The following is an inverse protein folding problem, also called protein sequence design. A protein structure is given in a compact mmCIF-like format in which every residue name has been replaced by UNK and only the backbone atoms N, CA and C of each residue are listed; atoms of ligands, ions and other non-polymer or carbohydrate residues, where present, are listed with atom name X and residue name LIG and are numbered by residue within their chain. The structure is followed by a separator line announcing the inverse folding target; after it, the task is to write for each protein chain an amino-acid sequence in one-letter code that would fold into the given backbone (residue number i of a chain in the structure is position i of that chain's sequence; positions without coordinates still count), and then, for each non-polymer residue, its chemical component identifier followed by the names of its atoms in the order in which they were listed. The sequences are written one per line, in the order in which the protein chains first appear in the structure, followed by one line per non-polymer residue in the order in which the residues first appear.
data_IF_481003324830
#
_entry.id   IF_481003324830
#
_cell.length_a   1.000
_cell.length_b   1.000
_cell.length_c   1.000
_cell.angle_alpha   90.00
_cell.angle_beta   90.00
_cell.angle_gamma   90.00
#
_symmetry.space_group_name_H-M   'P 1'
#
loop_
_entity.id
_entity.type
_entity.pdbx_description
1 polymer ?
#
# COMPACT_ATOMS: atom_id res chain seq x y z
N UNK A 1 -5.44 19.80 9.23
CA UNK A 1 -4.55 18.30 9.11
C UNK A 1 -5.87 17.29 9.50
N UNK A 2 -5.59 16.26 8.97
CA UNK A 2 -6.26 14.94 9.34
C UNK A 2 -5.65 14.44 10.62
N UNK A 3 -6.36 14.43 11.33
CA UNK A 3 -5.54 13.11 12.62
C UNK A 3 -5.84 11.28 12.53
N UNK A 4 -4.87 10.72 12.79
CA UNK A 4 -5.32 9.52 12.47
C UNK A 4 -6.22 8.93 12.68
N UNK A 5 -6.75 9.20 13.78
CA UNK A 5 -8.40 8.48 14.44
C UNK A 5 -9.37 9.08 13.73
N UNK A 6 -9.16 10.37 12.99
CA UNK A 6 -10.25 10.36 11.75
C UNK A 6 -10.25 10.05 10.49
N UNK A 7 -8.71 9.59 10.06
CA UNK A 7 -8.65 9.23 8.84
C UNK A 7 -9.14 7.57 9.02
N UNK A 8 -8.67 6.94 10.09
CA UNK A 8 -9.55 5.58 10.76
C UNK A 8 -10.68 5.37 10.51
N UNK A 9 -11.24 6.14 10.83
CA UNK A 9 -12.86 6.68 11.04
C UNK A 9 -13.31 6.51 9.64
N UNK A 10 -12.70 7.56 8.84
CA UNK A 10 -13.47 7.81 7.57
C UNK A 10 -13.06 6.39 7.02
N UNK A 11 -12.10 5.95 6.53
CA UNK A 11 -12.06 4.39 6.66
C UNK A 11 -12.43 3.53 6.13
N UNK A 12 -12.88 3.22 7.31
CA UNK A 12 -13.65 2.35 8.44
C UNK A 12 -15.15 2.34 7.53
N UNK A 13 -15.85 3.78 7.77
CA UNK A 13 -16.73 4.16 7.48
C UNK A 13 -16.89 3.84 6.11
N UNK A 14 -16.04 4.52 5.14
CA UNK A 14 -15.93 3.83 3.73
C UNK A 14 -16.01 2.46 3.46
N UNK A 15 -15.36 1.55 3.90
CA UNK A 15 -15.14 -0.05 4.04
C UNK A 15 -16.11 -0.51 3.95
N UNK A 16 -17.13 -0.22 5.47
CA UNK A 16 -18.42 -0.34 5.74
C UNK A 16 -19.09 -0.83 4.72
N UNK A 17 -19.54 0.76 3.81
CA UNK A 17 -20.34 1.17 3.04
C UNK A 17 -19.88 -0.08 2.19
N UNK A 18 -18.83 0.17 1.06
CA UNK A 18 -18.61 -0.69 -0.03
C UNK A 18 -18.99 -2.37 0.70
N UNK A 19 -18.90 -2.85 1.72
CA UNK A 19 -19.58 -4.29 1.61
C UNK A 19 -20.15 -4.01 1.72
N UNK A 20 -21.28 -3.05 2.53
CA UNK A 20 -23.10 -3.16 2.13
C UNK A 20 -23.02 -3.46 0.81
N UNK A 21 -22.49 -2.35 0.11
CA UNK A 21 -22.55 -2.29 -1.72
C UNK A 21 -22.21 -3.69 -2.41
N UNK A 22 -21.59 -4.49 -1.66
CA UNK A 22 -21.58 -5.73 -2.11
C UNK A 22 -22.88 -6.78 -1.73
N UNK A 23 -23.11 -6.55 -0.57
CA UNK A 23 -24.21 -7.38 -0.42
C UNK A 23 -25.09 -6.93 -0.74
N UNK A 24 -26.06 -6.14 -0.88
CA UNK A 24 -26.64 -5.43 -2.00
C UNK A 24 -27.01 -5.52 -3.38
N UNK A 25 -25.47 -5.53 -3.75
CA UNK A 25 -26.13 -5.89 -5.67
C UNK A 25 -25.72 -7.71 -5.83
N UNK A 26 -25.90 -8.33 -5.07
CA UNK A 26 -25.86 -10.11 -4.79
C UNK A 26 -24.56 -9.93 -5.31
N UNK A 27 -24.28 -11.27 -5.95
CA UNK A 27 -23.20 -12.02 -5.98
C UNK A 27 -22.73 -11.71 -7.53
N UNK A 28 -23.25 -10.95 -8.39
CA UNK A 28 -22.49 -10.67 -9.77
C UNK A 28 -21.08 -10.38 -9.34
N UNK A 29 -20.16 -10.96 -10.51
CA UNK A 29 -19.22 -10.85 -10.77
C UNK A 29 -18.48 -9.71 -10.94
N UNK A 30 -19.21 -8.89 -11.82
CA UNK A 30 -19.54 -7.54 -12.30
C UNK A 30 -18.78 -6.77 -10.96
N UNK A 31 -20.13 -6.54 -9.98
CA UNK A 31 -20.62 -5.71 -9.05
C UNK A 31 -19.22 -6.14 -7.92
N UNK A 32 -18.88 -7.31 -7.72
CA UNK A 32 -17.63 -8.00 -6.96
C UNK A 32 -16.22 -7.04 -7.35
N UNK A 33 -16.58 -7.25 -8.93
CA UNK A 33 -14.87 -6.63 -9.25
C UNK A 33 -15.01 -5.09 -9.12
N UNK A 34 -16.08 -4.79 -9.48
CA UNK A 34 -16.45 -3.54 -8.98
C UNK A 34 -15.90 -2.96 -7.51
N UNK A 35 -16.31 -3.49 -6.15
CA UNK A 35 -16.40 -3.10 -5.44
C UNK A 35 -14.64 -3.33 -5.00
N UNK A 36 -14.28 -4.61 -5.61
CA UNK A 36 -12.72 -4.61 -5.31
C UNK A 36 -11.86 -3.53 -5.61
N UNK A 37 -12.06 -2.70 -7.33
CA UNK A 37 -11.51 -1.75 -7.45
C UNK A 37 -11.68 -0.61 -6.72
N UNK A 38 -12.89 -0.29 -5.67
CA UNK A 38 -12.90 0.65 -5.26
C UNK A 38 -12.37 0.34 -4.27
N UNK A 39 -12.30 -0.63 -3.42
CA UNK A 39 -11.60 -0.66 -2.19
C UNK A 39 -10.20 -0.57 -2.25
N UNK A 40 -9.40 -1.10 -3.38
CA UNK A 40 -7.94 -0.62 -3.67
C UNK A 40 -7.79 1.04 -3.57
N UNK A 41 -8.71 1.84 -4.58
CA UNK A 41 -8.53 3.05 -4.97
C UNK A 41 -8.70 4.02 -3.22
N UNK A 42 -9.56 3.34 -2.40
CA UNK A 42 -9.76 4.29 -0.89
C UNK A 42 -8.51 3.68 -0.23
N UNK A 43 -7.81 2.21 -0.16
CA UNK A 43 -6.24 2.21 -0.06
C UNK A 43 -5.67 3.06 -0.42
N UNK A 44 -5.32 3.30 -1.60
CA UNK A 44 -4.14 4.12 -2.39
C UNK A 44 -4.16 5.67 -2.08
N UNK A 45 -5.40 6.24 -1.93
CA UNK A 45 -6.01 7.16 -1.90
C UNK A 45 -5.39 8.02 -0.20
N UNK A 46 -5.54 6.71 0.77
CA UNK A 46 -5.14 6.89 2.08
C UNK A 46 -3.33 6.54 2.29
N UNK A 47 -2.81 5.93 1.20
CA UNK A 47 -1.56 5.73 1.46
C UNK A 47 -0.65 6.47 0.85
N UNK A 48 -1.47 7.35 -0.41
CA UNK A 48 -0.89 8.30 -0.76
C UNK A 48 -0.98 10.12 0.46
N UNK A 49 -2.11 10.19 1.24
CA UNK A 49 -2.15 11.24 1.82
C UNK A 49 -1.10 11.02 3.18
N UNK A 50 -0.89 9.62 3.72
CA UNK A 50 0.11 9.26 4.63
C UNK A 50 1.13 9.63 4.07
N UNK A 51 1.72 8.91 2.79
CA UNK A 51 3.18 9.70 2.28
C UNK A 51 3.58 10.50 2.26
N UNK A 52 2.36 11.76 1.66
CA UNK A 52 2.69 13.27 2.14
C UNK A 52 3.36 13.42 3.01
N UNK A 53 2.50 12.58 4.18
CA UNK A 53 2.43 13.78 5.90
C UNK A 53 3.56 12.99 6.26
N UNK A 54 4.06 12.27 5.60
CA UNK A 54 5.78 11.46 6.22
C UNK A 54 6.89 12.26 5.67
N UNK A 55 6.49 12.77 4.50
CA UNK A 55 7.41 13.67 4.12
C UNK A 55 8.60 13.18 2.91
N UNK A 56 7.99 11.46 2.62
CA UNK A 56 8.98 11.70 1.26
C UNK A 56 8.97 12.08 0.41
N UNK A 57 10.05 12.72 -0.38
CA UNK A 57 10.03 13.34 -1.66
C UNK A 57 10.86 12.08 -3.01
N UNK A 58 10.98 12.72 -3.90
CA UNK A 58 11.69 12.23 -5.12
C UNK A 58 13.37 11.66 -4.65
N UNK A 59 13.52 10.42 -5.22
CA UNK A 59 13.00 9.24 -5.91
C UNK A 59 12.57 8.17 -4.74
N UNK A 60 12.09 8.71 -4.01
CA UNK A 60 11.40 7.44 -3.24
C UNK A 60 10.18 7.12 -4.43
N UNK A 61 9.65 5.76 -3.79
CA UNK A 61 8.38 4.90 -4.21
C UNK A 61 7.57 4.23 -3.66
N UNK A 62 6.22 3.85 -3.74
CA UNK A 62 5.25 3.08 -3.15
C UNK A 62 4.65 2.56 -3.73
N UNK A 63 4.41 1.21 -3.99
CA UNK A 63 3.67 0.52 -4.88
C UNK A 63 3.09 -0.29 -3.98
N UNK A 64 2.20 -0.81 -4.84
CA UNK A 64 1.02 -2.09 -4.67
C UNK A 64 1.97 -2.99 -5.05
N UNK A 65 1.62 -4.50 -4.43
CA UNK A 65 2.09 -5.43 -4.71
C UNK A 65 1.24 -6.31 -4.59
N UNK A 66 1.20 -7.80 -4.91
CA UNK A 66 0.08 -8.94 -4.78
C UNK A 66 -0.90 -8.63 -4.93
N UNK A 67 -1.98 -8.76 -4.23
CA UNK A 67 -3.82 -8.76 -4.88
C UNK A 67 -4.25 -7.58 -4.86
N UNK A 68 -3.02 -6.61 -4.02
CA UNK A 68 -3.56 -5.29 -3.73
C UNK A 68 -2.75 -4.53 -5.24
N UNK A 69 -1.36 -4.94 -5.12
CA UNK A 69 -0.91 -4.50 -6.95
C UNK A 69 -1.72 -4.99 -8.56
N UNK A 70 -2.64 -6.17 -7.98
CA UNK A 70 -3.81 -6.46 -8.92
C UNK A 70 -5.08 -5.73 -8.82
N UNK A 71 -5.07 -4.84 -8.44
CA UNK A 71 -6.41 -4.35 -7.88
C UNK A 71 -7.68 -5.30 -7.30
N UNK A 72 -7.24 -6.15 -6.45
CA UNK A 72 -7.78 -7.16 -5.83
C UNK A 72 -8.38 -7.32 -4.77
N UNK A 73 -8.14 -6.03 -4.23
CA UNK A 73 -7.82 -6.12 -2.30
C UNK A 73 -9.79 -6.14 -1.78
N UNK A 74 -9.22 -8.06 -1.25
CA UNK A 74 -10.85 -8.08 -0.74
C UNK A 74 -10.72 -7.37 0.94
N UNK A 75 -11.89 -7.74 1.76
CA UNK A 75 -12.06 -6.70 3.03
C UNK A 75 -11.23 -7.24 3.85
N UNK A 76 -10.54 -8.38 3.95
CA UNK A 76 -9.77 -8.72 4.92
C UNK A 76 -8.65 -9.19 4.09
N UNK A 77 -7.96 -9.05 3.39
CA UNK A 77 -6.60 -8.79 2.76
C UNK A 77 -6.01 -7.97 3.46
N UNK A 78 -4.37 -8.49 3.64
CA UNK A 78 -3.46 -7.48 4.10
C UNK A 78 -3.36 -6.16 2.61
N UNK A 79 -2.81 -4.91 3.22
CA UNK A 79 -2.71 -3.92 2.07
C UNK A 79 -0.77 -4.10 1.70
N UNK A 80 -0.78 -4.84 0.52
CA UNK A 80 0.87 -5.27 0.60
C UNK A 80 1.55 -4.05 -0.10
N UNK A 81 2.78 -3.63 0.33
CA UNK A 81 3.00 -2.24 -0.36
C UNK A 81 4.72 -2.62 -0.29
N UNK A 82 4.87 -2.02 -1.21
CA UNK A 82 6.69 -2.14 -1.75
C UNK A 82 6.73 -0.12 -1.60
N UNK A 83 8.27 -0.22 -0.47
CA UNK A 83 9.02 1.40 -0.09
C UNK A 83 10.02 0.82 -0.89
N UNK A 84 10.17 1.52 -2.19
CA UNK A 84 11.50 0.86 -3.47
C UNK A 84 12.39 2.66 -3.07
N UNK A 85 13.62 1.78 -2.70
CA UNK A 85 14.46 3.39 -2.47
C UNK A 85 15.48 2.88 -3.56
N UNK A 86 16.23 4.54 -3.59
CA UNK A 86 17.11 4.95 -4.48
C UNK A 86 18.82 3.83 -3.74
N UNK A 87 19.08 3.24 -4.48
CA UNK A 87 20.33 2.26 -4.10
C UNK A 87 21.31 2.93 -3.29
N UNK A 88 21.85 4.30 -2.76
CA UNK A 88 22.39 5.37 -2.38
C UNK A 88 21.55 5.03 -0.94
N UNK A 89 20.52 4.97 -0.65
CA UNK A 89 20.05 4.90 0.34
C UNK A 89 19.53 4.29 1.33
N UNK A 90 20.24 3.72 2.44
CA UNK A 90 20.11 2.70 3.12
C UNK A 90 19.84 2.93 4.57
N UNK A 91 18.42 2.27 4.60
CA UNK A 91 17.69 2.85 6.09
C UNK A 91 18.76 2.08 7.39
N UNK A 92 19.36 1.52 7.18
CA UNK A 92 20.23 0.59 8.42
C UNK A 92 21.30 1.69 8.48
N UNK A 93 21.77 2.41 7.35
CA UNK A 93 23.13 3.43 7.82
C UNK A 93 22.49 5.03 8.00
N UNK A 94 21.19 5.00 7.88
CA UNK A 94 20.69 6.58 8.19
C UNK A 94 19.30 6.46 8.99
N UNK A 95 19.79 6.37 10.31
CA UNK A 95 18.97 6.56 11.53
C UNK A 95 17.48 6.96 11.49
N UNK A 96 17.68 8.41 10.46
CA UNK A 96 16.61 9.24 9.89
C UNK A 96 15.59 8.96 8.94
N UNK A 97 16.13 8.15 8.03
CA UNK A 97 15.38 7.98 7.11
C UNK A 97 14.68 6.43 7.45
N UNK A 98 15.18 5.39 8.86
CA UNK A 98 14.73 4.38 9.11
C UNK A 98 13.59 5.13 9.86
N UNK A 99 13.51 5.84 10.80
CA UNK A 99 13.17 6.83 12.11
C UNK A 99 11.53 7.11 10.63
N UNK A 100 11.71 7.67 9.39
CA UNK A 100 10.83 8.21 8.48
C UNK A 100 9.80 6.88 8.35
N UNK A 101 10.62 5.75 8.06
CA UNK A 101 9.59 4.74 7.38
C UNK A 101 8.94 4.30 8.16
N UNK A 102 9.75 3.86 9.18
CA UNK A 102 8.75 2.93 10.89
C UNK A 102 7.60 4.25 11.35
N UNK A 103 7.75 5.56 10.72
CA UNK A 103 6.70 6.52 11.62
C UNK A 103 5.49 6.14 10.45
N UNK A 104 5.75 6.25 8.84
CA UNK A 104 5.32 5.91 7.87
C UNK A 104 4.17 4.55 8.19
N UNK A 105 4.76 3.86 8.70
CA UNK A 105 4.56 2.32 8.36
C UNK A 105 3.36 2.33 10.20
N UNK A 106 3.98 2.97 10.81
CA UNK A 106 2.72 2.91 12.13
C UNK A 106 1.63 4.16 12.19
N UNK A 107 1.78 5.25 11.19
CA UNK A 107 0.69 5.74 10.64
C UNK A 107 -0.40 5.14 9.71
N UNK A 108 0.10 4.08 8.75
CA UNK A 108 -0.64 3.27 8.42
C UNK A 108 -1.61 2.98 9.28
N UNK A 109 -0.77 1.68 9.85
CA UNK A 109 -1.52 0.83 11.10
C UNK A 109 -2.59 1.84 11.87
N UNK A 110 -2.51 2.90 12.34
CA UNK A 110 -3.02 4.16 13.52
C UNK A 110 -4.04 4.23 12.61
N UNK A 111 -4.14 4.62 10.91
CA UNK A 111 -4.84 4.73 10.13
C UNK A 111 -5.92 3.85 10.01
N UNK A 112 -6.23 2.34 10.11
CA UNK A 112 -6.83 1.33 10.09
C UNK A 112 -6.53 0.14 9.12
N UNK A 113 -5.06 0.74 8.40
CA UNK A 113 -4.68 0.15 6.84
C UNK A 113 -3.72 -1.34 7.55
N UNK A 114 -3.90 -2.38 7.81
CA UNK A 114 -3.27 -3.82 7.74
C UNK A 114 -1.99 -4.06 7.00
N UNK A 115 -1.37 -2.89 6.72
CA UNK A 115 -0.14 -3.18 5.46
C UNK A 115 0.60 -4.15 6.15
N UNK A 116 1.38 -5.02 5.05
CA UNK A 116 2.45 -5.87 4.67
C UNK A 116 3.60 -4.91 4.21
N UNK A 117 4.65 -4.73 4.46
CA UNK A 117 5.39 -3.77 4.25
C UNK A 117 6.40 -4.64 3.71
N UNK A 118 7.79 -4.08 2.42
CA UNK A 118 8.95 -4.77 2.51
C UNK A 118 9.55 -3.13 2.04
N UNK A 119 10.34 -2.87 2.27
CA UNK A 119 11.80 -2.22 2.02
C UNK A 119 12.43 -2.42 1.22
N UNK A 120 13.19 -2.08 0.09
CA UNK A 120 13.95 -2.45 -0.59
C UNK A 120 14.77 -1.72 -1.76
N UNK A 121 15.99 -1.15 -1.90
CA UNK A 121 16.37 -0.52 -2.92
C UNK A 121 16.28 -1.19 -4.18
N UNK A 122 16.42 -0.46 -5.16
CA UNK A 122 16.39 -1.09 -6.62
C UNK A 122 17.30 -2.73 -6.84
N UNK A 123 18.65 -1.98 -6.60
CA UNK A 123 19.33 -3.50 -6.90
C UNK A 123 18.98 -4.29 -6.16
N UNK A 124 18.34 -4.30 -4.56
CA UNK A 124 18.19 -5.40 -3.64
C UNK A 124 16.85 -5.80 -4.22
N UNK A 125 15.49 -5.15 -5.07
CA UNK A 125 14.64 -6.58 -5.95
C UNK A 125 15.39 -6.94 -7.02
N UNK A 126 16.26 -6.36 -7.76
CA UNK A 126 16.40 -6.80 -8.50
C UNK A 126 17.38 -8.27 -7.96
N UNK A 127 18.13 -8.22 -7.49
CA UNK A 127 19.37 -9.72 -6.79
C UNK A 127 17.50 -10.74 -6.47
N UNK A 128 16.46 -10.35 -5.58
CA UNK A 128 15.23 -10.67 -5.23
C UNK A 128 14.59 -11.74 -6.36
N UNK A 129 14.45 -11.10 -7.35
CA UNK A 129 13.80 -11.33 -8.78
C UNK A 129 14.25 -12.25 -9.33
N UNK A 130 15.84 -12.49 -9.25
CA UNK A 130 16.67 -13.00 -9.70
C UNK A 130 16.84 -14.90 -9.17
N UNK A 131 16.54 -14.69 -8.12
CA UNK A 131 16.73 -16.02 -7.40
C UNK A 131 15.30 -16.57 -7.11
N UNK A 132 14.26 -15.76 -6.96
CA UNK A 132 12.83 -16.00 -7.12
C UNK A 132 11.76 -15.75 -7.32
N UNK A 133 10.80 -16.89 -7.87
CA UNK A 133 9.80 -16.62 -9.49
C UNK A 133 8.79 -16.06 -8.28
N UNK A 134 8.87 -16.33 -6.82
CA UNK A 134 7.83 -15.31 -6.79
C UNK A 134 7.47 -13.71 -6.33
N UNK A 135 8.89 -12.89 -5.84
CA UNK A 135 9.49 -11.46 -6.21
C UNK A 135 8.86 -11.60 -7.72
N UNK A 136 9.48 -11.96 -8.85
CA UNK A 136 9.23 -11.93 -9.73
C UNK A 136 8.17 -11.38 -10.28
N UNK A 137 7.06 -12.19 -10.05
CA UNK A 137 5.44 -12.59 -10.08
C UNK A 137 5.24 -10.89 -9.22
N UNK A 138 5.50 -10.90 -8.06
CA UNK A 138 4.90 -9.57 -7.41
C UNK A 138 5.33 -8.15 -7.84
N UNK A 139 6.69 -8.24 -8.42
CA UNK A 139 7.09 -7.15 -9.21
C UNK A 139 6.17 -6.98 -10.51
N UNK A 140 6.26 -7.87 -11.35
CA UNK A 140 5.30 -7.66 -12.56
C UNK A 140 3.46 -7.57 -12.75
N UNK A 141 3.48 -7.41 -11.33
CA UNK A 141 2.01 -7.31 -11.12
C UNK A 141 2.13 -5.75 -10.09
N UNK A 142 2.92 -4.95 -9.89
CA UNK A 142 3.15 -4.42 -8.80
C UNK A 142 2.84 -3.22 -9.58
N UNK A 143 2.15 -2.01 -8.73
CA UNK A 143 1.49 -0.80 -9.51
C UNK A 143 1.71 0.20 -8.46
N UNK A 144 2.00 1.42 -9.05
CA UNK A 144 2.82 2.96 -8.59
C UNK A 144 1.58 3.24 -8.03
N UNK A 145 2.11 3.37 -6.95
CA UNK A 145 0.90 4.32 -5.92
C UNK A 145 1.25 6.08 -6.17
N UNK A 146 2.46 6.00 -5.47
CA UNK A 146 2.98 7.38 -5.28
C UNK A 146 4.40 7.45 -5.36
N UNK A 147 5.04 8.74 -6.45
CA UNK A 147 6.72 8.81 -6.20
C UNK A 147 7.43 8.56 -7.83
N UNK A 148 8.10 8.65 -7.49
CA UNK A 148 9.13 8.28 -9.28
C UNK A 148 9.19 7.12 -9.34
#
# INVERSE_FOLDING_TARGET
MTTPQARRDTYRAAKAQLLASITASGSSTRGVRKALLQMSQLADDNLRGLWQQAGFTKPFALLAVGGFGREELFPHSDVDVLLLLPDDQVPDSDPALKTQIEAFIGSCWDSGLEIGSSVRSISECLAEAEKDVTVQTSLIESRLITGD
#
